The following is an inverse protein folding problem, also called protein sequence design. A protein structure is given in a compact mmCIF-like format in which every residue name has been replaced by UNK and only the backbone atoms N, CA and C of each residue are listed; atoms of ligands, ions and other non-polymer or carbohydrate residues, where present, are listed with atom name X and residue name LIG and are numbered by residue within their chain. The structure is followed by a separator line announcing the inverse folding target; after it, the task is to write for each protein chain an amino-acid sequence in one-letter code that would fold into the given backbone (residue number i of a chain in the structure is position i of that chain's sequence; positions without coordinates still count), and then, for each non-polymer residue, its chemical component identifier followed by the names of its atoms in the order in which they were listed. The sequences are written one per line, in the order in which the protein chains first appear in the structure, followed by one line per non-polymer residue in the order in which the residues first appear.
data_IF_634806734437
#
_entry.id   IF_634806734437
#
_cell.length_a   1.000
_cell.length_b   1.000
_cell.length_c   1.000
_cell.angle_alpha   90.00
_cell.angle_beta   90.00
_cell.angle_gamma   90.00
#
_symmetry.space_group_name_H-M   'P 1'
#
loop_
_entity.id
_entity.type
_entity.pdbx_description
1 polymer ?
#
# COMPACT_ATOMS: atom_id res chain seq x y z
N UNK A 1 -5.03 -11.14 3.84
CA UNK A 1 -3.48 -11.31 3.50
C UNK A 1 -3.48 -12.88 3.91
N UNK A 2 -2.65 -13.82 3.25
CA UNK A 2 -2.33 -14.86 3.24
C UNK A 2 -1.20 -15.22 3.89
N UNK A 3 -0.93 -16.40 4.91
CA UNK A 3 -0.39 -16.63 6.20
C UNK A 3 0.36 -17.88 5.99
N UNK A 4 0.07 -18.66 5.24
CA UNK A 4 0.69 -20.52 5.45
C UNK A 4 -0.82 -20.71 5.85
N UNK A 5 -0.58 -22.44 5.48
CA UNK A 5 -2.15 -22.67 6.01
C UNK A 5 -1.33 -23.43 7.39
N UNK A 6 -0.55 -24.12 7.97
CA UNK A 6 -0.26 -24.45 9.12
C UNK A 6 0.56 -23.50 10.02
N UNK A 7 0.81 -22.62 9.48
CA UNK A 7 1.94 -21.66 10.45
C UNK A 7 3.09 -22.48 10.63
N UNK A 8 3.44 -22.92 9.68
CA UNK A 8 4.96 -23.70 9.58
C UNK A 8 5.94 -22.64 9.20
N UNK A 9 7.32 -22.81 9.62
CA UNK A 9 8.35 -21.74 9.31
C UNK A 9 8.98 -22.67 8.12
N UNK A 10 8.41 -21.90 6.80
CA UNK A 10 8.49 -22.33 5.29
C UNK A 10 10.06 -22.08 5.33
N UNK A 11 11.60 -21.78 6.52
CA UNK A 11 12.37 -22.43 5.68
C UNK A 11 12.91 -23.87 6.28
N UNK A 12 11.99 -24.45 6.93
CA UNK A 12 12.73 -26.06 7.59
C UNK A 12 11.75 -26.89 7.27
N UNK A 13 10.68 -26.12 6.13
CA UNK A 13 10.26 -27.54 4.72
C UNK A 13 10.48 -28.24 3.59
N UNK A 14 10.17 -28.44 2.75
CA UNK A 14 10.61 -28.35 1.66
C UNK A 14 9.92 -27.38 0.35
N UNK A 15 10.17 -27.59 -0.60
CA UNK A 15 9.73 -26.22 -1.31
C UNK A 15 8.43 -26.58 -2.06
N UNK A 16 8.16 -27.92 -2.44
CA UNK A 16 6.66 -28.64 -2.64
C UNK A 16 5.41 -28.45 -1.23
N UNK A 17 6.49 -28.24 -0.08
CA UNK A 17 5.55 -28.29 0.90
C UNK A 17 5.05 -26.94 1.43
N UNK A 18 6.38 -26.09 1.11
CA UNK A 18 6.09 -24.36 1.16
C UNK A 18 4.72 -23.92 -0.18
N UNK A 19 5.19 -24.61 -1.24
CA UNK A 19 3.83 -24.68 -2.41
C UNK A 19 2.40 -24.88 -2.08
N UNK A 20 2.24 -26.40 -1.27
CA UNK A 20 0.93 -26.66 -0.60
C UNK A 20 0.98 -25.64 0.62
N UNK A 21 1.48 -25.61 1.26
CA UNK A 21 0.98 -24.38 2.42
C UNK A 21 0.18 -23.07 1.83
N UNK A 22 0.90 -22.89 0.83
CA UNK A 22 0.22 -21.58 0.22
C UNK A 22 -0.76 -21.66 -0.47
N UNK A 23 -0.68 -23.07 -1.57
CA UNK A 23 -2.04 -22.91 -2.32
C UNK A 23 -3.14 -23.23 -1.46
N UNK A 24 -2.89 -24.34 -0.21
CA UNK A 24 -4.31 -24.39 0.40
C UNK A 24 -4.59 -23.30 1.23
N UNK A 25 -3.94 -22.68 1.49
CA UNK A 25 -4.33 -21.46 2.57
C UNK A 25 -5.36 -20.41 1.69
N UNK A 26 -4.59 -20.23 0.75
CA UNK A 26 -5.17 -19.48 -0.74
C UNK A 26 -6.85 -19.78 -0.76
N UNK A 27 -6.55 -21.00 -1.20
CA UNK A 27 -7.92 -21.85 -1.45
C UNK A 27 -9.24 -21.89 -0.80
N UNK A 28 -8.64 -22.20 0.85
CA UNK A 28 -9.52 -22.08 1.92
C UNK A 28 -9.88 -20.06 2.18
N UNK A 29 -8.76 -19.50 2.01
CA UNK A 29 -9.48 -18.55 1.98
C UNK A 29 -10.18 -17.61 0.90
N UNK A 30 -10.30 -18.05 -0.12
CA UNK A 30 -11.62 -17.67 -1.48
C UNK A 30 -12.33 -18.37 -0.77
N UNK A 31 -12.42 -19.86 -0.54
CA UNK A 31 -13.37 -20.23 -0.30
C UNK A 31 -14.54 -19.87 0.65
N UNK A 32 -13.87 -19.13 1.73
CA UNK A 32 -14.41 -18.36 3.29
C UNK A 32 -15.22 -16.99 2.50
N UNK A 33 -14.18 -16.76 1.64
CA UNK A 33 -14.87 -14.89 1.74
C UNK A 33 -14.85 -14.80 -0.02
N UNK A 34 -15.01 -15.77 -0.93
CA UNK A 34 -15.21 -15.25 -2.56
C UNK A 34 -13.71 -14.29 -3.06
N UNK A 35 -12.59 -13.76 -2.13
CA UNK A 35 -11.88 -12.80 -2.39
C UNK A 35 -10.19 -13.75 -2.51
N UNK A 36 -9.21 -13.80 -3.86
CA UNK A 36 -8.02 -14.36 -3.88
C UNK A 36 -7.27 -13.55 -2.90
N UNK A 37 -6.43 -14.01 -2.36
CA UNK A 37 -5.56 -13.43 -1.41
C UNK A 37 -4.31 -12.53 -2.11
N UNK A 38 -4.26 -11.29 -2.33
CA UNK A 38 -3.09 -10.44 -2.86
C UNK A 38 -1.97 -10.05 -2.53
N UNK A 39 -1.96 -10.38 -1.21
CA UNK A 39 -0.81 -9.97 -0.23
C UNK A 39 -0.02 -11.44 0.41
N UNK A 40 0.75 -12.24 0.67
CA UNK A 40 1.59 -12.51 1.52
C UNK A 40 2.24 -12.15 3.03
N UNK A 41 1.85 -13.10 4.11
CA UNK A 41 2.95 -12.61 5.20
C UNK A 41 3.55 -14.10 5.51
N UNK A 42 5.19 -13.93 6.15
CA UNK A 42 5.42 -14.82 6.37
C UNK A 42 5.30 -15.07 7.88
N UNK A 43 4.70 -16.51 8.21
CA UNK A 43 5.10 -17.35 9.66
C UNK A 43 6.39 -17.37 10.22
N UNK A 44 7.11 -16.32 11.38
CA UNK A 44 7.87 -15.96 11.39
C UNK A 44 9.37 -15.67 10.92
N UNK A 45 8.54 -14.99 9.66
CA UNK A 45 9.35 -14.03 9.39
C UNK A 45 10.61 -15.22 8.57
N UNK A 46 10.36 -16.22 8.21
CA UNK A 46 10.72 -16.86 7.45
C UNK A 46 10.64 -16.85 5.89
N UNK A 47 11.70 -16.04 5.13
CA UNK A 47 12.13 -16.11 3.68
C UNK A 47 13.08 -16.20 3.39
N UNK A 48 13.24 -16.41 2.22
CA UNK A 48 14.32 -16.67 1.32
C UNK A 48 14.18 -16.48 -0.01
N UNK A 49 15.01 -16.79 -1.17
CA UNK A 49 14.42 -16.22 -2.66
C UNK A 49 13.96 -17.20 -3.06
N UNK A 50 14.11 -18.31 -2.48
CA UNK A 50 13.22 -19.68 -3.62
C UNK A 50 11.30 -19.33 -2.58
N UNK A 51 11.59 -19.40 -1.54
CA UNK A 51 10.32 -18.91 -1.02
C UNK A 51 9.43 -17.98 -1.08
N UNK A 52 10.08 -16.64 -1.70
CA UNK A 52 9.85 -15.43 -1.92
C UNK A 52 9.15 -15.80 -3.42
N UNK A 53 9.88 -16.45 -4.33
CA UNK A 53 9.14 -16.39 -5.96
C UNK A 53 8.09 -17.32 -5.97
N UNK A 54 7.80 -18.78 -4.85
CA UNK A 54 6.50 -19.14 -4.68
C UNK A 54 5.38 -18.03 -4.42
N UNK A 55 5.83 -17.56 -3.00
CA UNK A 55 5.01 -16.60 -2.71
C UNK A 55 4.32 -15.34 -3.37
N UNK A 56 5.19 -14.99 -4.18
CA UNK A 56 5.10 -13.55 -4.64
C UNK A 56 4.00 -13.65 -5.86
N UNK A 57 4.04 -15.08 -6.32
CA UNK A 57 3.08 -15.27 -7.18
C UNK A 57 1.91 -14.96 -7.74
N UNK A 58 1.32 -14.46 -8.43
CA UNK A 58 0.12 -13.38 -8.90
C UNK A 58 -0.46 -11.99 -7.13
N UNK A 59 0.86 -11.77 -6.83
CA UNK A 59 0.57 -10.73 -5.46
C UNK A 59 0.83 -9.86 -5.96
N UNK A 60 0.60 -8.59 -5.23
CA UNK A 60 0.83 -6.93 -5.42
C UNK A 60 1.81 -6.95 -4.06
N UNK A 61 2.29 -7.88 -3.11
CA UNK A 61 3.09 -7.42 -2.26
C UNK A 61 3.43 -8.81 -1.14
N UNK A 62 4.72 -8.78 -1.22
CA UNK A 62 4.52 -9.96 0.12
C UNK A 62 5.59 -8.88 1.49
N UNK A 63 5.26 -9.19 2.90
CA UNK A 63 5.47 -8.76 3.82
C UNK A 63 7.13 -8.95 4.66
N UNK A 64 8.10 -8.75 3.92
CA UNK A 64 9.24 -9.40 4.27
C UNK A 64 9.66 -8.46 5.75
N UNK A 65 9.77 -6.89 5.84
CA UNK A 65 10.13 -6.26 6.71
C UNK A 65 8.67 -5.63 7.56
N UNK A 66 8.61 -5.38 8.87
CA UNK A 66 8.06 -4.97 9.82
C UNK A 66 8.41 -4.14 10.70
N UNK A 67 7.54 -2.94 11.92
CA UNK A 67 8.11 -2.24 12.74
C UNK A 67 6.66 -3.21 13.59
N UNK A 68 7.36 -3.61 14.92
CA UNK A 68 6.50 -4.77 15.12
C UNK A 68 5.76 -3.13 16.79
N UNK A 69 4.95 -3.53 17.06
CA UNK A 69 3.92 -2.61 17.77
C UNK A 69 3.65 -3.24 19.18
N UNK A 70 3.40 -3.58 20.36
CA UNK A 70 3.28 -4.55 21.10
C UNK A 70 4.05 -4.40 22.42
N UNK A 71 3.24 -4.90 23.63
CA UNK A 71 3.71 -4.40 25.25
C UNK A 71 4.79 -5.36 25.58
N UNK A 72 4.33 -6.66 25.52
CA UNK A 72 5.62 -7.73 25.96
C UNK A 72 6.30 -7.90 25.60
N UNK A 73 6.73 -7.95 24.10
CA UNK A 73 7.94 -8.32 23.60
C UNK A 73 8.30 -6.80 22.87
N UNK A 74 7.93 -6.19 21.94
CA UNK A 74 8.62 -4.84 21.22
C UNK A 74 8.49 -3.83 22.35
N UNK A 75 7.99 -4.26 23.35
CA UNK A 75 8.31 -2.84 24.55
C UNK A 75 8.15 -1.62 24.33
N UNK A 76 6.73 -1.38 23.43
CA UNK A 76 6.53 -0.14 22.37
C UNK A 76 6.16 1.48 23.74
N UNK A 77 6.73 2.20 23.76
CA UNK A 77 6.09 3.35 24.09
C UNK A 77 5.63 4.46 23.33
N UNK A 78 4.79 5.62 24.16
CA UNK A 78 4.92 6.87 23.16
C UNK A 78 5.93 7.53 22.15
N UNK A 79 7.09 7.67 23.31
CA UNK A 79 8.40 8.24 22.55
C UNK A 79 8.76 7.38 21.38
N UNK A 80 8.86 5.98 21.65
CA UNK A 80 9.55 4.99 20.24
C UNK A 80 8.64 4.84 18.88
N UNK A 81 7.12 4.76 19.70
CA UNK A 81 6.39 5.01 18.45
C UNK A 81 6.47 6.37 17.42
N UNK A 82 6.36 7.57 18.24
CA UNK A 82 6.76 8.88 17.59
C UNK A 82 7.93 9.36 16.71
N UNK A 83 8.99 8.69 17.75
CA UNK A 83 10.42 8.88 16.69
C UNK A 83 10.11 7.55 15.34
N UNK A 84 9.54 6.33 15.20
CA UNK A 84 9.42 5.84 14.43
C UNK A 84 8.81 6.64 13.55
N UNK A 85 7.18 7.21 13.77
CA UNK A 85 6.70 7.71 12.85
C UNK A 85 7.26 9.03 11.86
N UNK A 86 8.26 10.17 12.83
CA UNK A 86 8.84 10.97 12.84
C UNK A 86 10.16 10.13 11.54
N UNK A 87 10.97 9.15 11.62
CA UNK A 87 11.43 8.88 10.45
C UNK A 87 10.85 8.96 9.38
N UNK A 88 9.68 8.03 9.16
CA UNK A 88 8.84 7.58 8.00
C UNK A 88 8.73 9.20 7.42
N UNK A 89 7.76 10.35 8.35
CA UNK A 89 7.60 11.72 7.73
C UNK A 89 8.85 11.91 7.12
N UNK A 90 10.39 12.44 7.80
CA UNK A 90 11.34 12.38 7.29
C UNK A 90 11.80 11.79 5.64
N UNK A 91 11.77 10.59 6.43
CA UNK A 91 12.78 10.27 4.94
C UNK A 91 11.81 9.92 3.43
N UNK A 92 10.16 10.24 3.85
CA UNK A 92 9.52 9.60 2.56
C UNK A 92 9.11 8.22 2.82
N UNK A 93 9.76 7.68 3.30
CA UNK A 93 9.46 5.82 3.09
C UNK A 93 8.47 5.17 3.85
N UNK A 94 8.10 4.17 3.47
CA UNK A 94 6.65 3.03 3.72
C UNK A 94 7.29 2.74 4.67
N UNK A 95 6.78 2.58 5.93
CA UNK A 95 6.72 1.73 7.31
C UNK A 95 5.48 0.84 7.03
N UNK A 96 5.27 -0.05 7.90
CA UNK A 96 4.37 -1.43 8.24
C UNK A 96 4.37 -1.54 9.47
N UNK A 97 3.68 -1.27 9.93
CA UNK A 97 3.32 -1.56 11.63
C UNK A 97 3.11 -3.08 11.42
N UNK A 98 2.85 -3.50 12.51
CA UNK A 98 2.90 -5.30 13.02
C UNK A 98 2.07 -5.41 14.03
N UNK A 99 1.05 -5.74 14.48
CA UNK A 99 0.57 -5.48 15.97
C UNK A 99 -0.26 -7.15 16.02
N UNK A 100 0.67 -8.15 16.71
CA UNK A 100 -0.35 -9.05 17.04
C UNK A 100 -1.12 -9.27 18.31
N UNK A 101 -1.29 -8.30 19.70
CA UNK A 101 -2.57 -8.11 20.16
C UNK A 101 -2.57 -6.89 20.69
N UNK A 102 -3.74 -6.31 21.07
CA UNK A 102 -3.88 -5.25 22.09
C UNK A 102 -3.97 -5.32 23.25
N UNK A 103 -4.93 -6.21 24.15
CA UNK A 103 -5.58 -6.51 25.91
C UNK A 103 -4.74 -7.96 26.11
N UNK A 104 -4.96 -8.71 24.78
CA UNK A 104 -4.59 -10.07 25.09
C UNK A 104 -4.28 -11.00 23.79
N UNK A 105 -3.29 -11.74 23.93
CA UNK A 105 -2.14 -12.64 22.92
C UNK A 105 -1.30 -12.39 22.94
N UNK A 106 -0.60 -12.51 22.10
CA UNK A 106 1.13 -12.57 21.92
C UNK A 106 1.26 -10.99 21.73
N UNK A 107 2.24 -10.93 22.59
CA UNK A 107 2.55 -9.21 22.58
C UNK A 107 1.57 -8.26 22.76
N UNK A 108 0.84 -8.58 24.01
CA UNK A 108 -0.64 -7.88 24.13
C UNK A 108 0.36 -6.56 25.19
N UNK A 109 -0.47 -5.52 25.22
CA UNK A 109 0.02 -3.95 25.99
C UNK A 109 -0.32 -4.64 27.20
N UNK A 110 0.33 -4.04 28.58
CA UNK A 110 -0.10 -3.95 29.62
C UNK A 110 -1.15 -2.61 29.79
N UNK A 111 -0.85 -1.70 29.19
CA UNK A 111 -1.76 -0.55 28.96
C UNK A 111 -2.08 -0.23 27.55
N UNK A 112 -3.15 -0.76 26.90
CA UNK A 112 -3.43 -0.38 25.70
C UNK A 112 -4.04 0.94 24.98
N UNK A 113 -3.98 2.20 26.13
CA UNK A 113 -4.02 3.23 25.78
C UNK A 113 -3.04 4.19 25.64
N UNK A 114 -1.63 3.73 25.23
CA UNK A 114 -0.65 3.72 23.92
C UNK A 114 -0.80 3.62 22.65
N UNK A 115 -1.27 2.35 22.62
CA UNK A 115 -2.15 2.22 20.73
C UNK A 115 -2.59 3.33 20.24
N UNK A 116 -3.75 3.75 21.56
CA UNK A 116 -4.95 4.55 21.11
C UNK A 116 -4.42 6.03 21.04
N UNK A 117 -3.40 6.17 21.89
CA UNK A 117 -2.84 7.70 21.33
C UNK A 117 -1.86 7.57 20.13
N UNK A 118 -0.79 6.66 20.45
CA UNK A 118 -0.40 6.69 18.94
C UNK A 118 -1.51 6.63 17.97
N UNK A 119 -2.12 6.12 17.54
CA UNK A 119 -3.69 6.25 16.27
C UNK A 119 -4.15 7.64 16.44
N UNK A 120 -4.10 8.59 17.42
CA UNK A 120 -4.53 9.47 17.61
C UNK A 120 -3.53 10.77 17.05
N UNK A 121 -2.25 10.03 17.35
CA UNK A 121 -1.47 11.05 16.99
C UNK A 121 -1.13 11.25 15.07
N UNK A 122 -1.01 9.94 14.58
CA UNK A 122 -0.81 9.54 13.20
C UNK A 122 -2.15 10.17 12.55
N UNK A 123 -3.36 9.97 13.12
CA UNK A 123 -4.65 10.81 12.33
C UNK A 123 -4.03 12.02 12.46
N UNK A 124 -3.37 13.08 13.42
CA UNK A 124 -3.39 14.19 13.02
C UNK A 124 -2.41 15.20 12.22
N UNK A 125 -1.44 13.99 12.05
CA UNK A 125 -0.54 13.67 10.69
C UNK A 125 -1.40 13.93 9.23
N UNK A 126 -2.58 13.45 9.34
CA UNK A 126 -2.95 12.92 7.73
C UNK A 126 -2.73 13.66 6.44
N UNK A 127 -2.27 14.91 6.97
CA UNK A 127 -2.16 15.85 5.77
C UNK A 127 -0.47 15.25 5.70
N UNK A 128 0.49 14.68 5.95
CA UNK A 128 1.48 14.58 5.94
C UNK A 128 2.23 12.99 5.60
N UNK A 129 1.02 11.80 6.01
CA UNK A 129 1.16 10.45 5.92
C UNK A 129 -0.15 9.88 5.40
N UNK A 130 0.04 9.78 4.87
CA UNK A 130 -1.37 8.23 3.98
C UNK A 130 -0.83 6.82 5.21
N UNK A 131 -2.09 6.50 5.63
CA UNK A 131 -2.46 5.37 5.89
C UNK A 131 -3.12 4.52 5.15
N UNK A 132 -2.69 3.55 4.58
CA UNK A 132 -3.56 2.14 3.60
C UNK A 132 -3.36 0.76 4.69
N UNK A 133 -4.24 -0.18 4.00
CA UNK A 133 -3.79 -1.47 3.83
C UNK A 133 -2.42 -1.71 3.44
N UNK A 134 -1.44 -2.92 3.69
CA UNK A 134 -0.10 -3.61 3.04
C UNK A 134 -0.73 -3.63 1.89
N UNK A 135 -1.66 -3.74 1.46
CA UNK A 135 -1.97 -4.31 -0.33
C UNK A 135 -2.30 -3.21 -0.80
N UNK A 136 -2.81 -1.99 -0.30
CA UNK A 136 -3.32 -0.69 -1.48
C UNK A 136 -1.47 0.14 -1.32
N UNK A 137 -0.97 0.09 -0.29
CA UNK A 137 0.46 1.11 -0.17
C UNK A 137 1.68 -0.11 -1.19
N UNK A 138 1.52 -1.29 -1.60
CA UNK A 138 2.32 -2.11 -1.91
C UNK A 138 1.80 -2.11 -3.20
N UNK A 139 0.68 -1.70 -3.81
CA UNK A 139 0.11 -1.94 -5.05
C UNK A 139 0.15 -0.82 -5.65
N UNK A 140 0.07 0.53 -4.97
CA UNK A 140 0.20 2.03 -5.26
C UNK A 140 1.96 2.04 -5.47
N UNK A 141 2.49 1.39 -4.72
CA UNK A 141 4.27 1.88 -5.12
C UNK A 141 4.73 1.28 -6.07
N UNK A 142 4.30 0.10 -6.18
CA UNK A 142 4.52 -0.87 -7.54
C UNK A 142 4.33 0.00 -9.06
N UNK A 143 2.98 0.30 -8.76
CA UNK A 143 2.35 0.95 -10.16
C UNK A 143 2.90 2.51 -10.23
N UNK A 144 3.05 3.33 -9.46
CA UNK A 144 4.18 4.34 -9.09
C UNK A 144 5.26 4.38 -9.82
N UNK A 145 6.10 3.47 -9.44
CA UNK A 145 7.10 3.12 -10.57
C UNK A 145 7.41 2.72 -11.86
N UNK A 146 6.45 2.09 -12.01
CA UNK A 146 6.25 1.20 -13.21
C UNK A 146 5.22 1.94 -14.31
N UNK A 147 4.57 2.89 -13.83
CA UNK A 147 3.64 3.60 -14.52
C UNK A 147 4.85 4.70 -15.51
N UNK A 148 4.20 4.65 -16.76
CA UNK A 148 5.09 5.68 -17.94
C UNK A 148 3.54 6.73 -18.28
N UNK A 149 4.08 7.75 -18.71
CA UNK A 149 2.80 9.45 -18.86
C UNK A 149 3.26 9.76 -20.66
N UNK A 150 2.84 9.73 -21.45
CA UNK A 150 3.04 10.39 -22.59
C UNK A 150 2.04 11.37 -22.24
N UNK A 151 3.17 12.85 -22.43
CA UNK A 151 2.14 13.75 -22.21
C UNK A 151 2.36 14.65 -23.71
N UNK A 152 1.27 15.12 -23.89
CA UNK A 152 0.96 15.82 -25.18
C UNK A 152 0.64 17.29 -24.69
N UNK A 153 1.61 18.58 -25.20
CA UNK A 153 1.07 19.51 -24.82
C UNK A 153 0.37 20.69 -26.28
N UNK A 154 -1.13 20.95 -25.64
CA UNK A 154 -1.94 21.73 -26.55
C UNK A 154 -1.75 23.05 -26.33
N UNK A 155 -2.69 23.71 -27.17
CA UNK A 155 -2.68 25.68 -26.82
C UNK A 155 -3.26 25.80 -25.52
N UNK A 156 -4.47 25.09 -25.17
CA UNK A 156 -5.29 25.20 -23.69
C UNK A 156 -5.12 23.99 -22.44
N UNK A 157 -3.98 23.41 -22.75
CA UNK A 157 -3.45 22.33 -21.47
C UNK A 157 -2.69 21.47 -22.05
N UNK A 158 -3.15 19.92 -21.38
CA UNK A 158 -2.78 18.88 -21.92
C UNK A 158 -3.26 17.63 -22.35
N UNK A 159 -2.80 16.79 -23.11
CA UNK A 159 -3.15 15.21 -23.01
C UNK A 159 -2.16 14.06 -22.42
N UNK A 160 -2.61 13.82 -21.55
CA UNK A 160 -1.53 12.49 -21.18
C UNK A 160 -2.07 11.49 -21.07
N UNK A 161 -1.38 10.25 -22.08
CA UNK A 161 -1.80 9.02 -21.90
C UNK A 161 -1.24 7.93 -20.91
N UNK A 162 -1.85 7.53 -19.78
CA UNK A 162 -1.07 6.64 -18.88
C UNK A 162 -0.73 5.56 -19.36
N UNK A 163 0.68 4.66 -19.05
CA UNK A 163 1.17 3.58 -19.60
C UNK A 163 1.03 2.13 -18.86
N UNK A 164 0.40 1.66 -18.38
CA UNK A 164 1.06 0.39 -17.12
C UNK A 164 1.01 -1.07 -17.42
N UNK A 165 2.40 -1.21 -17.67
CA UNK A 165 2.28 -2.79 -18.33
C UNK A 165 2.81 -3.72 -17.14
N UNK A 166 0.96 -3.95 -16.76
CA UNK A 166 1.21 -4.65 -15.17
C UNK A 166 -0.45 -5.37 -14.89
N UNK A 167 -0.56 -6.29 -14.74
CA UNK A 167 -1.71 -7.07 -14.09
C UNK A 167 -2.87 -5.75 -13.64
N UNK A 168 -3.88 -5.73 -14.42
CA UNK A 168 -4.83 -5.41 -14.19
C UNK A 168 -5.76 -5.39 -13.53
N UNK A 169 -5.76 -6.82 -12.93
CA UNK A 169 -6.81 -7.41 -12.25
C UNK A 169 -6.10 -7.60 -10.43
N UNK A 170 -4.51 -7.01 -10.67
CA UNK A 170 -3.95 -7.09 -9.59
C UNK A 170 -3.47 -5.71 -8.50
N UNK A 171 -3.40 -4.92 -9.72
CA UNK A 171 -2.70 -3.28 -9.82
C UNK A 171 -4.30 -2.43 -9.87
N UNK A 172 -4.57 -2.22 -8.95
CA UNK A 172 -5.73 -1.02 -9.39
C UNK A 172 -5.74 -0.16 -8.26
N UNK A 173 -5.17 0.17 -7.96
CA UNK A 173 -4.86 1.42 -7.10
C UNK A 173 -4.86 2.57 -7.81
N UNK A 174 -5.64 3.16 -7.57
CA UNK A 174 -5.65 4.80 -8.27
C UNK A 174 -3.94 5.75 -7.92
N UNK A 175 -3.22 6.27 -9.18
CA UNK A 175 -2.46 6.89 -8.70
C UNK A 175 -2.74 8.53 -8.74
N UNK A 176 -2.63 9.14 -7.62
CA UNK A 176 -2.46 10.78 -7.82
C UNK A 176 -1.73 11.73 -8.36
N UNK A 177 -2.06 12.41 -9.45
CA UNK A 177 -1.06 13.53 -10.36
C UNK A 177 -1.32 14.53 -9.68
N UNK A 178 -0.10 14.91 -9.66
CA UNK A 178 0.46 16.54 -9.07
C UNK A 178 0.80 17.40 -10.57
N UNK A 179 0.15 18.14 -10.50
CA UNK A 179 0.69 19.70 -11.64
C UNK A 179 0.59 20.84 -10.89
N UNK A 180 1.89 21.40 -11.04
CA UNK A 180 3.03 22.21 -10.43
C UNK A 180 2.69 23.59 -11.16
N UNK A 181 2.30 24.47 -10.71
CA UNK A 181 2.87 25.62 -11.09
C UNK A 181 1.37 26.01 -11.68
N UNK A 182 0.40 25.62 -12.01
CA UNK A 182 -0.48 25.60 -12.58
C UNK A 182 -2.02 26.24 -11.85
N UNK A 183 -1.91 26.40 -10.40
CA UNK A 183 -2.66 26.91 -9.64
C UNK A 183 -4.37 26.89 -9.89
N UNK A 184 -5.08 28.43 -10.37
CA UNK A 184 -6.52 28.81 -10.68
C UNK A 184 -6.15 28.40 -12.46
N UNK A 185 -5.23 28.27 -13.08
CA UNK A 185 -5.72 28.13 -14.15
C UNK A 185 -6.22 26.50 -15.06
N UNK A 186 -6.40 25.80 -14.09
CA UNK A 186 -6.87 24.32 -14.40
C UNK A 186 -8.44 25.07 -13.87
N UNK A 187 -8.90 24.84 -15.60
CA UNK A 187 -10.82 24.93 -15.30
C UNK A 187 -11.07 23.37 -15.57
N UNK A 188 -10.77 22.63 -15.93
CA UNK A 188 -11.00 20.67 -16.30
C UNK A 188 -10.33 19.93 -16.20
N UNK A 189 -10.69 18.62 -15.76
CA UNK A 189 -9.67 17.48 -15.81
C UNK A 189 -10.73 16.48 -16.23
N UNK A 190 -10.85 15.24 -17.19
CA UNK A 190 -11.21 14.41 -17.85
C UNK A 190 -10.66 13.19 -17.96
N UNK A 191 -10.75 12.25 -18.18
CA UNK A 191 -10.25 10.69 -17.97
C UNK A 191 -11.57 9.89 -18.69
N UNK A 192 -11.88 9.01 -19.60
CA UNK A 192 -12.83 8.19 -19.79
C UNK A 192 -14.52 9.02 -20.10
N UNK A 193 -14.52 10.38 -20.36
CA UNK A 193 -15.11 11.15 -20.48
C UNK A 193 -15.44 11.70 -19.46
N UNK A 194 -15.41 11.24 -18.20
CA UNK A 194 -15.78 11.86 -16.72
C UNK A 194 -14.68 12.96 -16.17
N UNK A 195 -15.86 14.18 -15.84
CA UNK A 195 -14.96 14.63 -14.67
C UNK A 195 -14.06 14.51 -13.34
N UNK A 196 -13.06 14.57 -13.39
CA UNK A 196 -12.19 14.16 -12.41
C UNK A 196 -12.36 15.23 -11.13
N UNK A 197 -12.41 14.68 -9.74
CA UNK A 197 -12.10 15.29 -8.54
C UNK A 197 -11.28 16.12 -8.35
N UNK A 198 -10.55 17.31 -8.42
CA UNK A 198 -10.08 18.27 -8.03
C UNK A 198 -9.51 18.67 -6.55
N UNK A 199 -8.19 17.91 -6.33
CA UNK A 199 -7.84 19.13 -5.19
C UNK A 199 -6.82 20.34 -5.36
N UNK A 200 -7.33 21.59 -5.49
CA UNK A 200 -6.27 22.52 -5.19
C UNK A 200 -5.54 22.74 -3.50
N UNK A 201 -4.13 23.31 -3.67
CA UNK A 201 -3.35 23.14 -2.62
C UNK A 201 -2.57 24.12 -3.44
N UNK A 202 -2.44 25.35 -3.00
CA UNK A 202 -1.56 26.46 -3.38
C UNK A 202 -1.71 26.73 -5.00
N UNK A 203 -0.29 26.40 -5.74
CA UNK A 203 -0.14 26.37 -6.65
C UNK A 203 -0.27 25.36 -7.58
N UNK A 204 -0.55 24.05 -6.57
CA UNK A 204 -0.63 22.59 -7.48
C UNK A 204 -1.86 22.62 -7.48
N UNK A 205 -2.30 21.19 -9.06
CA UNK A 205 -3.99 20.59 -8.29
C UNK A 205 -3.81 19.24 -8.49
N UNK A 206 -3.88 19.03 -7.93
CA UNK A 206 -3.93 16.88 -7.55
C UNK A 206 -5.00 16.68 -8.20
N UNK A 207 -5.13 15.19 -8.84
CA UNK A 207 -6.46 14.37 -8.89
C UNK A 207 -5.71 13.04 -9.03
N UNK A 208 -6.52 12.07 -8.57
CA UNK A 208 -6.34 10.84 -8.86
C UNK A 208 -7.02 10.17 -10.01
N UNK A 209 -6.46 8.91 -11.25
CA UNK A 209 -6.85 9.27 -12.21
C UNK A 209 -6.38 7.29 -12.14
N UNK A 210 -7.22 6.71 -13.76
CA UNK A 210 -7.15 5.33 -13.56
C UNK A 210 -5.98 4.96 -14.68
N UNK A 211 -5.24 4.11 -14.11
CA UNK A 211 -3.82 3.45 -14.64
C UNK A 211 -4.14 3.00 -15.87
N UNK A 212 -5.36 2.01 -16.60
CA UNK A 212 -6.01 1.89 -17.15
C UNK A 212 -6.77 2.64 -18.55
N UNK A 213 -6.87 3.87 -18.02
CA UNK A 213 -8.54 4.38 -19.02
C UNK A 213 -7.18 5.23 -20.05
N UNK A 214 -8.18 5.40 -20.62
CA UNK A 214 -8.19 6.66 -21.88
C UNK A 214 -7.24 8.09 -21.31
N UNK A 215 -6.68 8.52 -22.52
CA UNK A 215 -6.35 9.76 -22.31
C UNK A 215 -7.22 10.64 -21.37
N UNK A 216 -6.28 11.09 -20.62
CA UNK A 216 -6.81 12.51 -19.65
C UNK A 216 -6.54 13.75 -20.15
N UNK A 217 -7.64 14.67 -20.22
CA UNK A 217 -7.52 15.85 -20.92
C UNK A 217 -7.62 16.98 -19.38
N UNK A 218 -6.65 17.75 -19.82
CA UNK A 218 -6.47 18.68 -18.52
C UNK A 218 -6.57 19.62 -19.60
N UNK A 219 -7.93 20.82 -19.01
CA UNK A 219 -7.92 21.93 -20.20
C UNK A 219 -7.63 23.36 -18.94
N UNK A 220 -6.84 24.02 -19.54
CA UNK A 220 -6.63 25.84 -18.96
C UNK A 220 -7.80 26.53 -19.28
N UNK A 221 -7.73 27.83 -18.70
CA UNK A 221 -8.72 28.86 -18.90
C UNK A 221 -8.21 29.83 -19.65
#
# INVERSE_FOLDING_TARGET
SSHSWSHTNLKRVSLEEVKMEVEKNDSILYEKTGKIPRTFCYPFNAVNSDILKITSKNRVGTRTEQYPIGGDKSKSTPESLDKWVESLVNSGRWGVAMIHGISQGYDAFQNPEILWEHFSKVKALENKIWVGTFREVAAYTKEREKIRLNVLEKENGYNITPHLDMNAQLFTEPLTMVLKSVGNRVSEIRQDGKKLFLKKDADKVLFDFNLYGVMIQIRFI
#
